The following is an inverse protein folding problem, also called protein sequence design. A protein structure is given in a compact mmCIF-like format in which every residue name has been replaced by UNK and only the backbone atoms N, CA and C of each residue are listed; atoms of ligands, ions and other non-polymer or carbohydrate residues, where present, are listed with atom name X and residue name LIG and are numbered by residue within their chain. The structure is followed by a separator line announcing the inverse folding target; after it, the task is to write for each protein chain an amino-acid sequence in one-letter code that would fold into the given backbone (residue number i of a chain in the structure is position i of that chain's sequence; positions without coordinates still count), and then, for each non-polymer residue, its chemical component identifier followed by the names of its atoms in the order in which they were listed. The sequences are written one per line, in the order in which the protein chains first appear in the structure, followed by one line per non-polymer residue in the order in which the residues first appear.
data_IF_561835062328
#
_entry.id   IF_561835062328
#
_cell.length_a   1.000
_cell.length_b   1.000
_cell.length_c   1.000
_cell.angle_alpha   90.00
_cell.angle_beta   90.00
_cell.angle_gamma   90.00
#
_symmetry.space_group_name_H-M   'P 1'
#
loop_
_entity.id
_entity.type
_entity.pdbx_description
1 polymer ?
#
# COMPACT_ATOMS: atom_id res chain seq x y z
N UNK A 1 -14.09 12.98 45.08
CA UNK A 1 -12.42 13.20 44.34
C UNK A 1 -11.98 14.33 43.73
N UNK A 2 -12.71 14.72 42.68
CA UNK A 2 -12.70 15.52 41.69
C UNK A 2 -11.93 16.72 42.03
N UNK A 3 -12.57 17.73 43.05
CA UNK A 3 -12.09 18.65 43.57
C UNK A 3 -10.53 18.72 44.29
N UNK A 4 -10.48 17.49 44.98
CA UNK A 4 -9.11 17.52 45.08
C UNK A 4 -7.76 17.94 44.14
N UNK A 5 -8.32 16.79 43.33
CA UNK A 5 -7.46 16.81 42.38
C UNK A 5 -7.20 18.32 41.08
N UNK A 6 -8.03 18.95 41.40
CA UNK A 6 -8.70 20.29 40.61
C UNK A 6 -7.87 21.18 41.24
N UNK A 7 -8.04 21.25 42.56
CA UNK A 7 -7.23 22.01 43.57
C UNK A 7 -5.45 22.08 43.61
N UNK A 8 -4.77 20.73 43.10
CA UNK A 8 -3.66 20.41 43.08
C UNK A 8 -3.54 20.77 41.85
N UNK A 9 -3.54 20.62 40.70
CA UNK A 9 -3.53 21.03 39.16
C UNK A 9 -3.19 22.43 38.86
N UNK A 10 -4.11 23.21 39.96
CA UNK A 10 -4.03 24.72 40.09
C UNK A 10 -2.65 25.39 40.64
N UNK A 11 -1.89 24.38 41.72
CA UNK A 11 -0.50 24.75 41.85
C UNK A 11 0.44 24.66 41.26
N UNK A 12 0.57 23.73 40.11
CA UNK A 12 1.09 23.83 39.21
C UNK A 12 1.79 24.76 37.86
N UNK A 13 2.65 25.49 38.51
CA UNK A 13 3.11 26.06 37.09
C UNK A 13 2.83 25.63 35.36
N UNK A 14 2.10 26.84 34.69
CA UNK A 14 2.10 26.74 33.74
C UNK A 14 3.44 25.82 32.51
N UNK A 15 4.61 26.06 33.14
CA UNK A 15 5.36 26.07 32.72
C UNK A 15 5.99 24.68 32.56
N UNK A 16 5.40 23.73 33.70
CA UNK A 16 5.88 22.66 33.71
C UNK A 16 4.77 21.48 32.42
N UNK A 17 3.19 22.10 32.36
CA UNK A 17 2.58 21.39 31.39
C UNK A 17 3.48 21.81 30.00
N UNK A 18 3.89 23.22 29.72
CA UNK A 18 4.64 23.79 28.52
C UNK A 18 5.73 22.49 28.16
N UNK A 19 7.10 22.55 29.26
CA UNK A 19 7.95 21.38 28.97
C UNK A 19 7.63 20.13 28.66
N UNK A 20 6.62 19.85 29.49
CA UNK A 20 6.35 17.93 29.12
C UNK A 20 5.70 17.67 27.66
N UNK A 21 5.13 19.33 27.27
CA UNK A 21 4.45 19.17 26.05
C UNK A 21 5.44 19.05 25.28
N UNK A 22 6.34 20.14 25.00
CA UNK A 22 7.84 19.92 24.15
C UNK A 22 8.46 18.79 24.15
N UNK A 23 8.89 17.74 25.03
CA UNK A 23 9.11 17.20 25.14
C UNK A 23 8.64 16.18 24.65
N UNK A 24 7.67 15.60 25.30
CA UNK A 24 6.69 14.59 24.37
C UNK A 24 5.64 14.70 22.81
N UNK A 25 6.10 16.11 22.77
CA UNK A 25 6.46 16.44 20.99
C UNK A 25 6.87 15.76 20.13
N UNK A 26 8.30 16.01 21.10
CA UNK A 26 9.69 15.78 20.15
C UNK A 26 9.92 14.54 19.75
N UNK A 27 9.43 13.61 21.38
CA UNK A 27 9.23 11.74 21.19
C UNK A 27 8.55 11.76 19.98
N UNK A 28 7.32 12.19 20.22
CA UNK A 28 6.16 11.99 18.76
C UNK A 28 7.04 12.23 17.84
N UNK A 29 7.45 12.82 16.90
CA UNK A 29 7.89 13.65 16.00
C UNK A 29 9.12 12.33 15.09
N UNK A 30 9.84 11.78 16.60
CA UNK A 30 10.79 11.29 16.27
C UNK A 30 10.21 9.48 15.90
N UNK A 31 9.78 9.50 17.07
CA UNK A 31 8.77 7.90 16.48
C UNK A 31 7.73 7.99 15.43
N UNK A 32 7.04 8.61 14.97
CA UNK A 32 5.98 9.02 13.49
C UNK A 32 6.95 9.03 12.51
N UNK A 33 8.06 9.58 12.95
CA UNK A 33 9.38 9.04 11.24
C UNK A 33 10.02 7.70 11.24
N UNK A 34 10.48 7.34 12.52
CA UNK A 34 10.44 5.72 12.67
C UNK A 34 9.63 5.13 12.10
N UNK A 35 8.15 4.95 12.14
CA UNK A 35 7.57 4.36 11.88
C UNK A 35 6.61 4.51 10.49
N UNK A 36 7.70 5.60 9.61
CA UNK A 36 7.52 5.85 8.10
C UNK A 36 8.84 5.05 7.91
N UNK A 37 10.06 5.55 8.05
CA UNK A 37 11.35 4.95 7.71
C UNK A 37 11.23 3.60 7.66
N UNK A 38 10.28 2.86 8.25
CA UNK A 38 10.46 0.90 8.76
C UNK A 38 9.45 0.76 7.51
N UNK A 39 8.20 1.69 7.32
CA UNK A 39 7.48 0.72 6.47
C UNK A 39 8.16 1.27 4.71
N UNK A 40 8.89 1.92 4.65
CA UNK A 40 9.90 2.97 3.66
C UNK A 40 10.67 1.37 3.31
N UNK A 41 11.61 1.07 4.22
CA UNK A 41 12.73 -0.09 4.27
C UNK A 41 11.93 -1.54 3.61
N UNK A 42 10.57 -1.63 4.96
CA UNK A 42 9.93 -3.19 4.31
C UNK A 42 8.96 -3.11 2.33
N UNK A 43 8.61 -1.49 2.53
CA UNK A 43 8.66 -1.49 0.93
C UNK A 43 9.40 -1.97 -0.11
N UNK A 44 10.79 -1.52 0.62
CA UNK A 44 11.34 -1.99 -0.56
C UNK A 44 12.11 -3.38 -0.70
N UNK A 45 12.12 -4.07 0.42
CA UNK A 45 12.10 -5.36 0.68
C UNK A 45 11.59 -5.93 0.09
N UNK A 46 9.96 -5.65 -0.36
CA UNK A 46 8.89 -6.03 -1.17
C UNK A 46 9.84 -5.91 -2.55
N UNK A 47 9.96 -4.99 -3.36
CA UNK A 47 10.65 -4.72 -4.55
C UNK A 47 11.79 -5.51 -5.12
N UNK A 48 12.98 -5.34 -3.69
CA UNK A 48 13.88 -6.27 -4.18
C UNK A 48 13.86 -8.00 -4.14
N UNK A 49 12.61 -8.50 -3.33
CA UNK A 49 11.97 -10.00 -3.74
C UNK A 49 11.58 -9.78 -5.03
N UNK A 50 10.67 -9.17 -5.14
CA UNK A 50 9.66 -8.57 -6.95
C UNK A 50 11.24 -9.05 -7.68
N UNK A 51 12.12 -8.64 -7.34
CA UNK A 51 13.21 -8.18 -8.53
C UNK A 51 14.25 -9.98 -8.70
N UNK A 52 14.16 -10.00 -7.43
CA UNK A 52 15.08 -11.32 -7.68
C UNK A 52 14.26 -12.50 -7.88
N UNK A 53 13.11 -12.39 -7.98
CA UNK A 53 11.93 -13.59 -7.96
C UNK A 53 12.11 -14.11 -6.59
N UNK A 54 12.23 -13.78 -5.21
CA UNK A 54 12.04 -14.12 -4.39
C UNK A 54 10.66 -14.48 -3.22
N UNK A 55 11.00 -14.60 -2.22
CA UNK A 55 9.49 -14.73 -1.75
C UNK A 55 8.69 -13.24 -1.36
N UNK A 56 7.93 -12.99 -2.55
CA UNK A 56 7.14 -11.75 -2.41
C UNK A 56 6.39 -11.45 -1.04
N UNK A 57 5.67 -12.93 -1.35
CA UNK A 57 4.02 -13.07 -0.36
C UNK A 57 4.98 -12.83 0.96
N UNK A 58 5.78 -13.77 1.57
CA UNK A 58 6.53 -12.96 2.75
C UNK A 58 6.54 -11.59 3.13
N UNK A 59 7.23 -11.11 2.05
CA UNK A 59 7.58 -9.41 1.98
C UNK A 59 6.55 -8.61 2.15
N UNK A 60 5.54 -9.24 1.40
CA UNK A 60 4.14 -8.21 1.44
C UNK A 60 3.06 -8.80 2.91
N UNK A 61 3.45 -9.43 3.07
CA UNK A 61 2.76 -9.90 4.19
C UNK A 61 3.25 -9.18 5.72
N UNK A 62 4.77 -9.35 5.70
CA UNK A 62 5.84 -8.41 6.76
C UNK A 62 5.43 -7.19 6.48
N UNK A 63 5.13 -6.38 5.02
CA UNK A 63 5.11 -4.77 4.87
C UNK A 63 3.75 -4.40 5.55
N UNK A 64 2.48 -5.72 5.00
CA UNK A 64 1.25 -5.58 5.62
C UNK A 64 0.94 -5.41 7.24
N UNK A 65 1.43 -6.09 7.92
CA UNK A 65 1.16 -6.27 9.14
C UNK A 65 2.27 -4.94 10.07
N UNK A 66 2.84 -4.79 9.40
CA UNK A 66 3.51 -3.50 9.38
C UNK A 66 2.85 -1.83 9.45
N UNK A 67 2.04 -2.07 8.27
CA UNK A 67 0.95 -0.72 7.86
C UNK A 67 0.05 -0.79 9.14
N UNK A 68 -0.61 -2.10 8.97
CA UNK A 68 -1.90 -1.96 9.77
C UNK A 68 -1.47 -2.15 11.58
N UNK A 69 -0.47 -1.79 12.22
CA UNK A 69 -0.19 -2.17 12.85
C UNK A 69 0.45 -0.59 13.73
N UNK A 70 0.86 0.41 12.88
CA UNK A 70 1.90 1.32 12.80
C UNK A 70 0.98 2.85 12.22
N UNK A 71 0.84 3.80 13.14
CA UNK A 71 0.80 5.23 12.09
C UNK A 71 1.43 5.56 11.48
N UNK A 72 0.81 6.78 10.64
CA UNK A 72 1.99 7.25 9.41
C UNK A 72 2.83 6.57 8.79
N UNK A 73 1.94 5.06 7.89
CA UNK A 73 2.69 4.43 7.43
C UNK A 73 1.85 4.17 6.32
N UNK A 74 0.93 5.00 5.96
CA UNK A 74 0.06 5.37 4.74
C UNK A 74 0.85 5.02 3.55
N UNK A 75 0.49 3.76 2.91
CA UNK A 75 0.78 3.73 1.50
C UNK A 75 -0.33 4.33 0.25
N UNK A 76 -1.76 4.47 1.00
CA UNK A 76 -2.84 4.21 0.30
C UNK A 76 -2.92 5.44 -0.56
N UNK A 77 -3.72 4.58 -1.59
CA UNK A 77 -4.18 5.26 -3.03
C UNK A 77 -5.83 5.43 -2.75
N UNK A 78 -6.50 5.62 -1.42
CA UNK A 78 -7.88 5.58 -1.76
C UNK A 78 -8.65 7.22 -2.22
N UNK A 79 -9.43 7.32 -2.01
CA UNK A 79 -10.41 8.83 -2.72
C UNK A 79 -9.41 10.19 -2.70
N UNK A 80 -8.10 10.01 -2.59
CA UNK A 80 -7.12 11.60 -2.49
C UNK A 80 -5.78 10.75 -2.32
N UNK A 81 -5.47 10.40 -3.27
CA UNK A 81 -3.73 9.02 -3.48
C UNK A 81 -3.20 10.25 -3.75
N UNK A 82 -2.14 10.90 -2.78
CA UNK A 82 -0.75 11.33 -2.60
C UNK A 82 0.47 10.37 -3.46
N UNK A 83 0.20 9.09 -2.88
CA UNK A 83 1.09 7.95 -3.74
C UNK A 83 0.27 7.17 -4.19
N UNK A 84 1.24 6.46 -5.41
CA UNK A 84 0.80 5.00 -6.23
C UNK A 84 0.88 3.77 -5.27
N UNK A 85 -0.29 3.12 -5.50
CA UNK A 85 0.09 1.94 -4.76
C UNK A 85 1.13 0.94 -5.24
N UNK A 86 1.77 -0.31 -4.62
CA UNK A 86 3.05 -0.91 -4.53
C UNK A 86 2.88 -2.00 -6.23
N UNK A 87 2.92 -1.68 -7.25
CA UNK A 87 3.30 -2.15 -8.18
C UNK A 87 4.55 -3.21 -8.56
N UNK A 88 4.55 -4.42 -8.62
CA UNK A 88 4.78 -5.45 -8.73
C UNK A 88 5.63 -5.70 -10.66
N UNK A 89 6.85 -4.81 -10.89
CA UNK A 89 6.96 -4.56 -12.18
C UNK A 89 7.40 -6.48 -12.37
N UNK A 90 8.18 -6.97 -11.90
CA UNK A 90 8.88 -8.37 -12.77
C UNK A 90 7.71 -9.20 -12.23
N UNK A 91 7.19 -9.39 -11.39
CA UNK A 91 5.96 -10.40 -11.25
C UNK A 91 5.20 -10.35 -12.55
N UNK A 92 4.43 -8.84 -12.50
CA UNK A 92 3.99 -9.04 -14.12
C UNK A 92 4.35 -8.88 -15.12
N UNK A 93 5.76 -8.80 -15.21
CA UNK A 93 6.65 -9.40 -16.42
C UNK A 93 6.72 -10.60 -16.72
N UNK A 94 6.66 -11.35 -15.83
CA UNK A 94 6.79 -12.92 -15.70
C UNK A 94 5.74 -13.65 -15.61
N UNK A 95 4.27 -13.20 -15.26
CA UNK A 95 2.59 -13.43 -15.53
C UNK A 95 3.02 -13.20 -17.45
N UNK A 96 3.14 -12.23 -17.60
CA UNK A 96 2.74 -11.58 -18.95
C UNK A 96 3.96 -12.56 -20.22
N UNK A 97 4.98 -13.27 -19.66
CA UNK A 97 5.81 -13.85 -20.47
C UNK A 97 5.21 -15.51 -20.29
N UNK A 98 4.58 -15.64 -19.75
CA UNK A 98 3.84 -16.73 -19.58
C UNK A 98 2.42 -16.89 -19.88
N UNK A 99 1.66 -15.65 -19.83
CA UNK A 99 0.37 -15.82 -20.83
C UNK A 99 1.12 -15.39 -22.52
N UNK A 100 2.17 -15.25 -22.45
CA UNK A 100 2.51 -14.94 -24.13
C UNK A 100 2.80 -16.47 -24.28
N UNK A 101 3.69 -16.91 -23.61
CA UNK A 101 4.12 -18.11 -24.23
C UNK A 101 2.87 -19.16 -24.11
N UNK A 102 1.86 -19.27 -23.02
CA UNK A 102 0.71 -20.00 -23.40
C UNK A 102 -0.27 -19.81 -24.65
N UNK A 103 -0.15 -17.99 -25.30
CA UNK A 103 -0.75 -17.70 -26.81
C UNK A 103 0.05 -18.25 -27.67
N UNK A 104 1.49 -18.14 -27.50
CA UNK A 104 2.13 -18.28 -28.58
C UNK A 104 2.16 -20.59 -28.83
N UNK A 105 2.31 -21.05 -27.74
CA UNK A 105 1.86 -22.65 -27.51
C UNK A 105 0.57 -22.67 -27.91
N UNK A 106 -0.58 -22.57 -27.73
CA UNK A 106 -2.00 -22.60 -28.09
C UNK A 106 -1.82 -22.19 -29.67
N UNK A 107 -1.31 -20.59 -30.19
CA UNK A 107 -1.29 -20.33 -31.40
C UNK A 107 -1.15 -21.44 -32.35
N UNK A 108 0.50 -22.09 -31.78
CA UNK A 108 1.10 -23.13 -32.54
C UNK A 108 0.21 -24.56 -33.08
N UNK A 109 -0.74 -24.56 -31.89
CA UNK A 109 -1.50 -25.67 -31.90
C UNK A 109 -2.72 -25.37 -32.98
N UNK A 110 -3.29 -24.22 -32.60
CA UNK A 110 -4.20 -23.45 -33.88
C UNK A 110 -3.89 -23.45 -35.13
N UNK A 111 -2.60 -23.24 -35.53
CA UNK A 111 -2.13 -23.42 -36.73
C UNK A 111 -1.87 -24.66 -37.87
N UNK A 112 -1.59 -25.80 -36.34
CA UNK A 112 -1.58 -27.20 -37.09
C UNK A 112 -3.12 -27.78 -36.85
N UNK A 113 -3.86 -27.36 -36.11
CA UNK A 113 -5.58 -27.56 -36.35
C UNK A 113 -5.79 -26.56 -37.14
N UNK A 114 -6.01 -25.89 -37.61
CA UNK A 114 -6.33 -24.96 -38.65
C UNK A 114 -6.00 -25.91 -40.34
N UNK A 115 -3.78 -26.18 -39.86
CA UNK A 115 -3.94 -26.81 -41.53
C UNK A 115 -4.21 -28.28 -41.48
N UNK A 116 -5.00 -29.05 -40.24
CA UNK A 116 -5.41 -30.25 -40.49
C UNK A 116 -6.99 -30.16 -40.82
N UNK A 117 -7.52 -28.96 -40.03
CA UNK A 117 -9.08 -28.48 -40.93
C UNK A 117 -9.41 -28.46 -42.22
N UNK A 118 -8.31 -27.51 -42.46
CA UNK A 118 -8.20 -26.90 -43.99
C UNK A 118 -7.48 -27.68 -44.86
N UNK A 119 -7.16 -28.61 -44.60
CA UNK A 119 -6.81 -29.68 -45.26
C UNK A 119 -7.77 -31.39 -45.63
N UNK A 120 -8.24 -31.33 -44.45
CA UNK A 120 -9.60 -32.24 -44.38
C UNK A 120 -10.74 -31.47 -45.51
N UNK A 121 -11.04 -30.13 -45.58
CA UNK A 121 -11.96 -29.42 -45.95
C UNK A 121 -11.46 -29.47 -48.24
N UNK A 122 -10.50 -29.40 -47.91
CA UNK A 122 -10.08 -28.55 -48.98
C UNK A 122 -8.46 -30.09 -49.38
N UNK A 123 -9.09 -31.47 -50.09
CA UNK A 123 -8.20 -32.15 -50.23
C UNK A 123 -8.04 -31.43 -51.73
N UNK A 124 -6.37 -32.04 -52.04
CA UNK A 124 -5.99 -31.32 -53.53
C UNK A 124 -6.12 -29.81 -54.13
N UNK A 125 -4.94 -29.45 -54.38
CA UNK A 125 -4.64 -28.48 -54.88
C UNK A 125 -2.63 -28.20 -55.37
N UNK A 126 -2.69 -27.93 -56.23
CA UNK A 126 -0.96 -28.33 -56.49
C UNK A 126 -0.08 -26.80 -56.11
N UNK A 127 -0.77 -26.14 -55.52
CA UNK A 127 -0.24 -24.65 -55.58
C UNK A 127 -0.94 -24.07 -53.87
N UNK A 128 -1.35 -24.79 -52.95
CA UNK A 128 -2.07 -24.31 -51.81
C UNK A 128 -2.72 -23.15 -51.63
N UNK A 129 -3.01 -22.16 -52.64
CA UNK A 129 -3.78 -20.98 -52.66
C UNK A 129 -5.13 -21.14 -52.21
N UNK A 130 -5.72 -22.35 -52.41
CA UNK A 130 -7.06 -21.91 -51.58
C UNK A 130 -7.00 -22.46 -50.05
N UNK A 131 -6.09 -22.96 -49.23
CA UNK A 131 -5.74 -23.44 -48.13
C UNK A 131 -5.40 -22.05 -47.48
N UNK A 132 -4.73 -21.11 -48.03
CA UNK A 132 -4.12 -19.69 -47.06
C UNK A 132 -5.23 -18.89 -46.38
N UNK A 133 -6.32 -18.65 -46.96
CA UNK A 133 -7.65 -18.05 -46.32
C UNK A 133 -8.48 -18.52 -45.44
N UNK A 134 -8.36 -19.68 -45.89
CA UNK A 134 -9.61 -20.74 -44.55
C UNK A 134 -8.21 -20.77 -43.08
N UNK A 135 -7.22 -21.07 -43.28
CA UNK A 135 -5.96 -21.37 -42.49
C UNK A 135 -6.02 -19.64 -41.67
N UNK A 136 -6.32 -18.43 -42.52
CA UNK A 136 -6.36 -17.08 -42.00
C UNK A 136 -7.82 -17.02 -41.25
N UNK A 137 -8.85 -17.52 -41.65
CA UNK A 137 -10.35 -17.27 -41.03
C UNK A 137 -10.21 -18.33 -39.82
N UNK A 138 -9.80 -19.61 -39.73
CA UNK A 138 -9.63 -20.52 -38.68
C UNK A 138 -8.88 -19.68 -37.73
N UNK A 139 -7.42 -19.24 -37.84
CA UNK A 139 -6.82 -18.51 -36.64
C UNK A 139 -7.29 -17.33 -36.25
N UNK A 140 -8.26 -16.61 -37.25
CA UNK A 140 -8.61 -15.63 -36.84
C UNK A 140 -10.40 -15.04 -36.31
N UNK A 141 -10.76 -16.67 -36.45
CA UNK A 141 -11.87 -16.97 -35.96
C UNK A 141 -11.92 -17.63 -34.28
N UNK A 142 -10.65 -18.70 -34.15
CA UNK A 142 -10.48 -19.55 -33.19
C UNK A 142 -9.07 -18.68 -32.68
N UNK A 143 -8.57 -17.98 -32.57
CA UNK A 143 -7.32 -17.32 -32.20
C UNK A 143 -7.41 -16.70 -30.94
N UNK A 144 -7.07 -16.79 -30.25
CA UNK A 144 -6.79 -16.88 -28.31
C UNK A 144 -6.60 -14.92 -28.24
N UNK A 145 -7.88 -14.48 -28.29
CA UNK A 145 -7.14 -12.44 -27.57
C UNK A 145 -6.88 -12.74 -25.47
N UNK A 146 -5.80 -12.45 -25.59
CA UNK A 146 -4.66 -12.77 -24.89
C UNK A 146 -6.16 -12.15 -23.76
N UNK A 147 -6.10 -12.96 -22.44
CA UNK A 147 -6.79 -12.03 -21.30
C UNK A 147 -5.94 -11.51 -20.32
N UNK A 148 -6.37 -10.14 -20.14
CA UNK A 148 -5.49 -8.87 -19.03
C UNK A 148 -5.49 -9.52 -17.84
N UNK A 149 -4.03 -9.29 -17.84
CA UNK A 149 -3.28 -10.01 -16.29
C UNK A 149 -4.39 -9.17 -14.66
N UNK A 150 -5.15 -10.09 -14.19
CA UNK A 150 -5.66 -9.25 -13.33
C UNK A 150 -4.92 -8.61 -12.29
N UNK A 151 -5.12 -7.15 -11.69
CA UNK A 151 -4.51 -6.38 -10.94
C UNK A 151 -4.67 -6.54 -9.54
N UNK A 152 -4.96 -7.44 -8.89
CA UNK A 152 -5.01 -8.09 -7.79
C UNK A 152 -3.46 -8.78 -8.05
N UNK A 153 -3.01 -9.13 -8.67
CA UNK A 153 -1.46 -9.84 -8.42
C UNK A 153 -0.02 -9.20 -8.45
N UNK A 154 -0.59 -8.13 -8.78
CA UNK A 154 0.59 -7.56 -9.07
C UNK A 154 0.46 -6.14 -8.68
N UNK A 155 -0.65 -5.54 -7.93
CA UNK A 155 -1.08 -4.14 -7.26
C UNK A 155 -1.35 -4.41 -5.93
N UNK A 156 -1.11 -3.86 -5.04
CA UNK A 156 -1.08 -4.29 -3.72
C UNK A 156 -1.12 -2.38 -2.89
N UNK A 157 -2.09 -2.37 -2.00
CA UNK A 157 -2.45 -1.45 -1.31
C UNK A 157 -2.45 -1.66 0.23
N UNK A 158 -2.17 -0.88 1.28
CA UNK A 158 -1.97 -0.98 2.06
C UNK A 158 -2.53 0.57 3.70
N UNK A 159 -3.71 0.64 4.28
CA UNK A 159 -3.92 1.86 4.97
C UNK A 159 -3.65 1.08 6.42
N UNK A 160 -3.33 2.35 6.86
CA UNK A 160 -2.79 2.16 7.86
C UNK A 160 -3.98 3.32 9.19
N UNK A 161 -3.66 2.44 10.12
CA UNK A 161 -4.66 3.33 11.30
C UNK A 161 -4.33 4.79 11.43
N UNK A 162 -5.15 5.76 11.91
CA UNK A 162 -5.17 6.81 11.81
C UNK A 162 -4.22 6.77 13.90
N UNK A 163 -4.52 6.09 14.29
CA UNK A 163 -3.76 6.41 15.83
C UNK A 163 -3.54 4.45 15.73
N UNK A 164 -2.42 4.31 16.84
CA UNK A 164 -1.84 3.40 16.81
C UNK A 164 -1.47 3.03 18.41
N UNK A 165 -1.47 2.09 18.97
CA UNK A 165 -1.10 2.12 20.55
C UNK A 165 0.84 1.51 20.45
N UNK A 166 1.38 2.26 19.98
CA UNK A 166 2.84 2.64 19.94
C UNK A 166 2.93 3.85 20.72
N UNK A 167 4.72 3.82 20.52
CA UNK A 167 5.41 5.09 21.01
C UNK A 167 4.90 6.25 20.31
N UNK A 168 4.62 6.41 19.67
CA UNK A 168 4.08 7.54 18.37
C UNK A 168 2.88 7.54 19.07
N UNK A 169 1.66 6.98 18.90
CA UNK A 169 0.70 6.88 19.26
C UNK A 169 0.38 7.40 20.72
N UNK A 170 1.41 6.88 22.11
CA UNK A 170 1.00 7.14 23.28
C UNK A 170 1.61 8.74 23.80
N UNK A 171 2.78 9.14 22.92
CA UNK A 171 3.68 10.28 22.58
C UNK A 171 2.72 11.41 21.60
N UNK A 172 1.60 11.06 21.53
CA UNK A 172 0.83 12.21 20.65
C UNK A 172 -0.27 12.51 21.34
N UNK A 173 -1.00 10.94 22.15
CA UNK A 173 -1.85 11.29 23.29
C UNK A 173 -1.52 12.26 24.20
N UNK A 174 -0.52 11.64 24.83
CA UNK A 174 0.45 12.52 26.22
C UNK A 174 0.70 14.06 26.21
N UNK A 175 1.22 14.21 24.26
CA UNK A 175 1.56 15.79 24.25
C UNK A 175 -0.27 16.39 23.89
N UNK A 176 -1.04 15.87 23.58
CA UNK A 176 -2.80 16.29 23.72
C UNK A 176 -3.03 16.65 24.90
N UNK A 177 -2.64 16.11 25.94
CA UNK A 177 -3.38 16.37 27.27
C UNK A 177 -2.36 17.19 28.05
N UNK A 178 -0.73 17.49 27.91
CA UNK A 178 0.21 18.19 28.17
C UNK A 178 -0.43 19.64 27.82
N UNK A 179 -0.85 19.67 26.48
CA UNK A 179 -1.35 20.88 25.62
C UNK A 179 -2.34 21.61 26.22
N UNK A 180 -3.48 20.36 26.84
CA UNK A 180 -5.14 21.39 27.29
C UNK A 180 -4.48 21.63 28.45
N UNK A 181 -3.31 20.75 29.24
CA UNK A 181 -3.37 21.35 30.54
C UNK A 181 -2.55 22.62 30.49
N UNK A 182 -1.86 22.42 29.97
CA UNK A 182 -0.92 23.80 29.59
C UNK A 182 -2.19 25.33 29.38
N UNK A 183 -3.11 25.05 28.71
CA UNK A 183 -4.17 26.00 28.31
C UNK A 183 -5.04 26.12 29.20
N UNK A 184 -5.40 25.40 29.72
CA UNK A 184 -6.27 25.00 31.20
C UNK A 184 -5.33 25.89 32.42
N UNK A 185 -4.19 25.75 32.98
CA UNK A 185 -3.74 26.40 33.90
C UNK A 185 -2.87 27.80 33.57
N UNK A 186 -2.64 28.29 32.17
CA UNK A 186 -2.37 29.18 31.81
C UNK A 186 -3.81 30.52 31.80
N UNK A 187 -4.68 30.35 31.18
CA UNK A 187 -6.15 30.33 31.40
C UNK A 187 -6.54 30.91 32.92
N UNK A 188 -6.65 29.43 33.87
CA UNK A 188 -6.60 30.16 34.99
C UNK A 188 -6.15 31.42 36.35
N UNK A 189 -4.46 31.05 35.43
CA UNK A 189 -4.00 32.04 36.29
C UNK A 189 -4.16 33.69 35.59
N UNK A 190 -3.99 33.60 34.49
CA UNK A 190 -4.75 34.80 33.66
C UNK A 190 -5.77 35.85 34.55
N UNK A 191 -6.98 34.46 34.90
CA UNK A 191 -8.21 35.20 34.73
C UNK A 191 -8.73 35.14 36.52
N UNK A 192 -7.33 34.85 37.27
CA UNK A 192 -7.38 34.93 38.68
C UNK A 192 -6.47 36.41 38.94
N UNK A 193 -5.85 36.43 38.53
CA UNK A 193 -5.01 37.81 38.23
C UNK A 193 -5.83 39.00 37.65
N UNK A 194 -6.80 38.47 36.78
CA UNK A 194 -7.31 40.08 36.16
C UNK A 194 -8.50 40.43 37.20
N UNK A 195 -9.06 39.40 38.27
CA UNK A 195 -10.20 39.65 39.61
C UNK A 195 -9.35 39.67 40.54
N UNK A 196 -8.13 40.43 40.64
CA UNK A 196 -7.69 40.57 42.01
C UNK A 196 -6.95 42.13 41.62
N UNK A 197 -7.12 42.69 40.46
CA UNK A 197 -6.85 44.28 39.85
C UNK A 197 -7.76 44.19 39.64
#
# INVERSE_FOLDING_TARGET
MPQRILARLRRLPYSVFLLLFIVSSVVALYALRHNNQTMVRLRSEVYTADQAGGDVNLALNNLRKYVYGHMNTDLSSGGSAIKPPIQLKYTYERLLAVEQQKAVSTNSQIYTDAQTYCQAQVPAGVSGRGRVPCVQDYVTSHGIKTTPIPTGLYQFDFISPAWSPDLAGWSLVLAGLMFLGFVFSWLMEKLTKRNVI
#
